data_IF_869950947166
#
_entry.id   IF_869950947166
#
_cell.length_a   1.000
_cell.length_b   1.000
_cell.length_c   1.000
_cell.angle_alpha   90.00
_cell.angle_beta   90.00
_cell.angle_gamma   90.00
#
_symmetry.space_group_name_H-M   'P 1'
#
loop_
_entity.id
_entity.type
_entity.pdbx_description
1 polymer ?
#
# COMPACT_ATOMS: atom_id res chain seq x y z
N UNK A 1 -13.76 6.09 11.21
CA UNK A 1 -12.87 6.62 10.59
C UNK A 1 -12.80 6.37 8.80
N UNK A 2 -12.30 7.01 8.27
CA UNK A 2 -12.79 6.99 6.14
C UNK A 2 -11.27 6.70 6.64
N UNK A 3 -10.93 5.74 5.40
CA UNK A 3 -9.51 4.83 5.15
C UNK A 3 -8.44 6.10 5.00
N UNK A 4 -8.85 6.95 4.54
CA UNK A 4 -7.95 8.14 3.81
C UNK A 4 -7.36 8.96 4.87
N UNK A 5 -8.34 9.41 5.71
CA UNK A 5 -7.98 9.46 7.22
C UNK A 5 -6.99 9.29 7.95
N UNK A 6 -7.39 7.66 7.96
CA UNK A 6 -6.77 6.44 8.69
C UNK A 6 -5.26 6.86 7.90
N UNK A 7 -4.68 7.11 6.88
CA UNK A 7 -3.28 6.98 6.30
C UNK A 7 -2.94 8.12 6.40
N UNK A 8 -3.39 9.04 6.71
CA UNK A 8 -3.33 10.78 7.56
C UNK A 8 -2.76 10.70 7.99
N UNK A 9 -3.35 10.63 9.47
CA UNK A 9 -2.93 10.28 10.65
C UNK A 9 -1.53 9.23 10.75
N UNK A 10 -1.86 8.47 10.12
CA UNK A 10 -0.89 7.10 10.42
C UNK A 10 1.12 7.98 9.63
N UNK A 11 0.85 8.58 8.53
CA UNK A 11 1.59 9.34 8.22
C UNK A 11 2.46 10.42 8.92
N UNK A 12 1.22 11.05 9.66
CA UNK A 12 1.66 12.21 10.92
C UNK A 12 2.28 11.42 11.85
N UNK A 13 1.60 10.54 12.02
CA UNK A 13 2.34 9.82 13.91
C UNK A 13 3.37 8.67 13.36
N UNK A 14 3.81 8.65 12.19
CA UNK A 14 4.74 7.78 12.07
C UNK A 14 6.13 8.17 12.76
N UNK A 15 6.89 7.10 13.09
CA UNK A 15 7.90 7.18 14.22
C UNK A 15 9.85 7.17 12.90
N UNK A 16 9.01 6.57 12.36
CA UNK A 16 10.01 6.61 10.66
C UNK A 16 11.06 7.77 10.42
N UNK A 17 12.12 7.61 10.63
CA UNK A 17 13.21 8.85 10.58
C UNK A 17 13.83 8.71 9.17
N UNK A 18 13.43 7.42 8.38
CA UNK A 18 14.26 6.57 6.58
C UNK A 18 13.33 7.72 5.68
N UNK A 19 14.46 7.85 4.80
CA UNK A 19 13.29 7.44 3.38
C UNK A 19 12.41 6.93 3.32
N UNK A 20 10.96 7.12 2.79
CA UNK A 20 9.79 6.34 2.77
C UNK A 20 9.14 6.67 1.61
N UNK A 21 9.59 5.55 0.51
CA UNK A 21 8.31 5.55 -0.73
C UNK A 21 6.72 4.47 0.56
N UNK A 22 5.84 5.50 0.06
CA UNK A 22 4.36 4.99 0.13
C UNK A 22 3.99 4.45 -1.22
N UNK A 23 3.55 3.15 -0.96
CA UNK A 23 3.02 2.58 -1.96
C UNK A 23 1.28 2.26 -1.55
N UNK A 24 0.53 3.05 -2.70
CA UNK A 24 -1.20 2.94 -2.46
C UNK A 24 -2.07 2.56 -3.49
N UNK A 25 -2.95 1.79 -3.42
CA UNK A 25 -4.37 1.38 -4.39
C UNK A 25 -5.38 2.78 -4.17
N UNK A 26 -6.25 2.94 -5.47
CA UNK A 26 -6.72 3.89 -6.01
C UNK A 26 -7.69 4.25 -4.51
N UNK A 27 -7.85 3.60 -3.61
CA UNK A 27 -8.72 4.31 -2.74
C UNK A 27 -8.19 5.40 -1.70
N UNK A 28 -6.82 5.78 -1.82
CA UNK A 28 -6.30 6.40 -1.41
C UNK A 28 -5.77 7.90 -2.35
N UNK A 29 -6.37 8.12 -3.56
CA UNK A 29 -6.34 9.25 -4.15
C UNK A 29 -7.34 10.33 -3.70
N UNK A 30 -6.11 11.00 -3.57
CA UNK A 30 -6.94 12.68 -3.08
C UNK A 30 -5.76 13.77 -2.87
N UNK A 31 -5.62 15.08 -3.44
CA UNK A 31 -4.62 15.93 -2.65
C UNK A 31 -4.55 16.31 -1.74
N UNK A 32 -5.30 15.91 -0.52
CA UNK A 32 -5.02 15.92 0.87
C UNK A 32 -4.16 14.74 1.15
N UNK A 33 -4.28 13.80 0.56
CA UNK A 33 -2.96 12.72 0.96
C UNK A 33 -1.88 12.66 0.47
N UNK A 34 -1.98 13.79 -1.16
CA UNK A 34 -0.67 13.96 -1.28
C UNK A 34 0.46 15.11 -0.92
N UNK A 35 -0.84 15.93 -0.34
CA UNK A 35 0.05 17.04 0.45
C UNK A 35 0.51 16.66 1.87
N UNK A 36 0.05 15.63 2.93
CA UNK A 36 0.40 15.28 3.58
C UNK A 36 1.15 14.42 3.98
N UNK A 37 1.90 13.70 2.25
CA UNK A 37 2.98 12.79 2.10
C UNK A 37 4.37 13.46 1.98
N UNK A 38 4.16 14.71 0.71
CA UNK A 38 5.15 15.53 1.00
C UNK A 38 5.56 16.47 2.34
N UNK A 39 4.61 17.10 2.67
CA UNK A 39 4.87 17.66 3.67
C UNK A 39 5.70 17.37 4.99
N UNK A 40 5.10 15.50 4.99
CA UNK A 40 6.62 14.71 6.18
C UNK A 40 7.32 14.61 5.09
N UNK A 41 7.70 14.92 3.69
CA UNK A 41 8.95 14.54 2.86
C UNK A 41 9.30 13.27 2.17
N UNK A 42 8.04 12.51 3.00
CA UNK A 42 8.02 10.97 1.85
C UNK A 42 7.68 10.75 0.48
N UNK A 43 8.22 10.18 -0.39
CA UNK A 43 8.07 9.64 -1.41
C UNK A 43 6.40 8.67 -1.68
N UNK A 44 5.83 8.50 -2.19
CA UNK A 44 4.91 8.06 -2.81
C UNK A 44 4.18 7.91 -4.66
N UNK A 45 3.98 6.62 -3.97
CA UNK A 45 3.32 5.70 -5.72
C UNK A 45 2.05 5.55 -5.98
N UNK A 46 0.80 5.97 -6.16
CA UNK A 46 -0.78 6.13 -5.65
C UNK A 46 -0.80 5.69 -7.43
N UNK A 47 -1.67 4.37 -6.89
CA UNK A 47 -2.99 4.25 -8.67
C UNK A 47 -4.06 5.28 -8.26
N UNK A 48 -4.70 5.79 -9.38
CA UNK A 48 -5.38 6.44 -9.81
C UNK A 48 -6.86 5.73 -10.95
N UNK A 49 -7.79 6.59 -10.74
CA UNK A 49 -8.78 6.22 -11.82
C UNK A 49 -8.14 6.45 -13.17
N UNK A 50 -7.94 5.75 -14.68
CA UNK A 50 -7.92 6.35 -15.78
C UNK A 50 -8.25 7.88 -15.84
N UNK A 51 -7.77 8.55 -17.19
CA UNK A 51 -8.26 9.56 -17.72
C UNK A 51 -9.70 9.51 -18.43
N UNK A 52 -10.00 8.37 -18.66
CA UNK A 52 -10.85 7.58 -19.35
C UNK A 52 -12.28 7.61 -18.25
N UNK A 53 -12.13 7.99 -17.09
CA UNK A 53 -13.21 7.83 -15.83
C UNK A 53 -13.07 9.03 -15.60
N UNK A 54 -14.40 9.66 -14.84
CA UNK A 54 -14.22 10.99 -14.01
C UNK A 54 -13.56 10.73 -12.57
N UNK A 55 -12.43 10.91 -12.82
CA UNK A 55 -11.34 11.25 -12.04
C UNK A 55 -10.73 12.49 -11.32
N UNK A 56 -9.34 12.58 -10.67
CA UNK A 56 -9.10 13.33 -10.38
C UNK A 56 -8.09 13.84 -11.64
N UNK A 57 -7.77 13.32 -12.39
CA UNK A 57 -6.91 13.55 -12.92
C UNK A 57 -7.47 13.70 -14.37
N UNK A 58 -8.70 13.76 -15.06
CA UNK A 58 -9.66 14.08 -16.28
C UNK A 58 -9.83 15.51 -16.58
N UNK A 59 -9.25 16.29 -15.51
CA UNK A 59 -9.63 17.86 -15.53
C UNK A 59 -8.02 18.27 -15.91
N UNK A 60 -7.12 17.40 -15.53
CA UNK A 60 -5.56 17.75 -16.52
C UNK A 60 -5.59 17.76 -17.80
N UNK A 61 -4.14 19.01 -18.27
CA UNK A 61 -3.75 18.66 -19.72
C UNK A 61 -2.82 17.51 -19.54
N UNK A 62 -3.80 16.36 -19.73
CA UNK A 62 -2.98 14.82 -20.16
C UNK A 62 -3.16 14.57 -21.45
N UNK A 63 -2.57 13.52 -21.85
CA UNK A 63 -2.42 12.55 -23.44
C UNK A 63 -3.70 11.70 -23.52
N UNK A 64 -4.60 11.91 -24.15
CA UNK A 64 -6.00 11.30 -23.99
C UNK A 64 -5.78 9.87 -24.56
N UNK A 65 -4.63 9.48 -25.42
CA UNK A 65 -4.50 8.24 -25.82
C UNK A 65 -2.93 8.08 -25.50
N UNK A 66 -3.08 5.84 -25.29
CA UNK A 66 -1.44 6.15 -25.69
C UNK A 66 -1.15 5.93 -24.17
N UNK A 67 0.22 5.77 -23.57
CA UNK A 67 1.03 5.49 -22.38
C UNK A 67 1.60 6.85 -22.58
N UNK A 68 1.91 7.67 -21.42
CA UNK A 68 2.91 8.88 -20.97
C UNK A 68 2.99 8.76 -19.73
N UNK A 69 4.04 9.49 -19.20
CA UNK A 69 5.00 10.30 -18.38
C UNK A 69 4.94 11.88 -18.30
N UNK A 70 3.90 11.97 -17.89
CA UNK A 70 3.98 13.66 -17.68
C UNK A 70 3.93 14.38 -15.80
N UNK A 71 4.79 15.54 -15.91
CA UNK A 71 4.69 16.34 -14.85
C UNK A 71 3.99 17.36 -14.63
N UNK A 72 3.15 17.10 -13.48
CA UNK A 72 2.40 18.53 -13.56
C UNK A 72 2.60 18.94 -12.40
N UNK A 73 2.61 20.50 -12.93
CA UNK A 73 2.45 21.50 -11.43
C UNK A 73 1.45 22.14 -11.26
N UNK A 74 0.74 22.07 -10.12
CA UNK A 74 -1.01 22.62 -9.71
C UNK A 74 -0.81 23.75 -8.57
N UNK A 75 -1.21 24.53 -8.64
CA UNK A 75 -1.47 25.36 -7.60
C UNK A 75 -2.93 25.50 -7.29
N UNK A 76 -3.11 24.26 -6.17
CA UNK A 76 -4.33 24.39 -5.20
C UNK A 76 -5.06 25.43 -4.80
N UNK A 77 -6.36 26.08 -5.00
CA UNK A 77 -7.05 26.81 -4.26
C UNK A 77 -8.56 26.82 -4.40
N UNK A 78 -9.01 27.29 -2.81
CA UNK A 78 -10.21 27.58 -2.52
C UNK A 78 -11.26 28.55 -3.16
N UNK A 79 -10.11 29.37 -4.16
CA UNK A 79 -10.70 30.90 -4.75
C UNK A 79 -11.19 30.35 -6.15
N UNK A 80 -12.49 30.98 -6.69
CA UNK A 80 -12.79 31.22 -7.81
C UNK A 80 -12.79 32.41 -8.60
N UNK A 81 -11.24 32.91 -8.53
CA UNK A 81 -11.14 33.92 -9.18
C UNK A 81 -11.11 34.24 -10.73
N UNK A 82 -11.50 35.35 -11.35
CA UNK A 82 -11.41 35.58 -12.76
C UNK A 82 -9.93 34.61 -13.96
N UNK A 83 -8.63 34.89 -12.81
CA UNK A 83 -7.54 34.14 -13.09
C UNK A 83 -7.77 33.25 -13.31
N UNK A 84 -7.81 32.06 -11.80
CA UNK A 84 -7.85 30.74 -11.57
C UNK A 84 -8.92 30.24 -12.73
N UNK A 85 -10.01 30.74 -12.93
CA UNK A 85 -11.25 30.12 -14.72
C UNK A 85 -9.70 30.45 -15.77
N UNK A 86 -9.46 31.30 -15.48
CA UNK A 86 -8.72 31.63 -16.98
C UNK A 86 -7.42 30.58 -17.40
N UNK A 87 -7.23 30.09 -16.17
CA UNK A 87 -5.96 28.87 -16.12
C UNK A 87 -6.09 27.48 -15.38
N UNK A 88 -6.79 27.00 -16.28
CA UNK A 88 -6.98 25.58 -15.40
C UNK A 88 -6.27 24.18 -15.60
N UNK A 89 -4.76 24.54 -16.13
CA UNK A 89 -3.98 23.99 -16.25
C UNK A 89 -2.33 24.51 -15.58
N UNK A 90 -3.06 25.48 -15.01
CA UNK A 90 -2.08 25.96 -13.53
C UNK A 90 -2.82 26.03 -12.26
N UNK A 91 -4.11 25.96 -12.34
CA UNK A 91 -4.75 25.75 -11.08
C UNK A 91 -5.69 25.38 -10.86
N UNK A 92 -5.93 24.41 -9.97
CA UNK A 92 -7.02 23.48 -8.94
C UNK A 92 -7.89 24.25 -8.24
N UNK A 93 -9.21 24.35 -8.93
CA UNK A 93 -10.15 24.75 -7.65
C UNK A 93 -10.52 23.89 -6.70
N UNK A 94 -10.62 23.84 -5.21
CA UNK A 94 -10.75 22.55 -4.48
C UNK A 94 -12.19 23.52 -3.62
N UNK A 95 -13.65 23.16 -3.68
CA UNK A 95 -14.67 23.63 -3.06
C UNK A 95 -14.55 22.97 -1.51
N UNK A 96 -15.19 24.14 -0.80
CA UNK A 96 -15.31 24.14 0.40
C UNK A 96 -15.64 22.61 1.26
N UNK A 97 -16.53 21.57 0.35
CA UNK A 97 -16.81 20.74 0.59
C UNK A 97 -15.92 19.25 0.45
N UNK A 98 -14.37 19.37 -0.53
CA UNK A 98 -13.66 19.02 -0.37
C UNK A 98 -12.68 18.88 0.52
N UNK A 99 -11.73 18.48 1.33
CA UNK A 99 -10.75 18.48 2.61
C UNK A 99 -9.90 18.45 1.70
N UNK A 100 -8.96 19.89 2.19
CA UNK A 100 -7.97 20.17 2.11
C UNK A 100 -7.43 20.69 3.21
N UNK A 101 -5.98 20.31 4.34
CA UNK A 101 -5.90 20.63 5.65
C UNK A 101 -5.13 22.14 5.49
N UNK A 102 -3.76 21.96 4.61
CA UNK A 102 -2.72 22.96 3.97
C UNK A 102 -3.45 24.67 3.79
N UNK A 103 -4.37 24.78 3.38
CA UNK A 103 -5.42 26.27 3.29
C UNK A 103 -5.50 26.54 5.06
N UNK A 104 -5.68 25.99 5.57
CA UNK A 104 -5.78 26.36 7.63
C UNK A 104 -4.49 25.92 7.91
N UNK A 105 -4.08 25.07 7.86
CA UNK A 105 -2.57 24.68 8.41
C UNK A 105 -1.54 26.20 8.10
N UNK A 106 -1.22 26.40 7.00
CA UNK A 106 -0.37 27.10 6.11
C UNK A 106 -1.01 28.97 6.13
N UNK A 107 -2.35 28.75 6.89
CA UNK A 107 -2.81 30.20 6.18
C UNK A 107 -2.90 30.98 5.19
N UNK A 108 -2.84 29.87 4.12
CA UNK A 108 -2.76 30.39 2.65
C UNK A 108 -3.95 29.73 2.00
N UNK A 109 -3.95 30.84 0.82
CA UNK A 109 -4.95 30.27 -0.52
C UNK A 109 -4.78 29.55 -1.10
N UNK A 110 -3.62 29.46 -1.41
CA UNK A 110 -2.20 29.17 -2.39
C UNK A 110 -1.71 27.58 -2.09
N UNK A 111 -2.26 26.43 -2.48
CA UNK A 111 -0.78 25.44 -2.03
C UNK A 111 -0.44 24.76 -3.71
N UNK A 112 0.95 24.85 -3.64
CA UNK A 112 2.09 24.29 -4.90
C UNK A 112 1.66 22.51 -4.79
N UNK A 113 1.22 21.79 -5.72
CA UNK A 113 1.52 20.39 -6.01
C UNK A 113 2.39 20.51 -7.21
N UNK A 114 3.48 19.26 -7.05
CA UNK A 114 4.54 18.98 -8.17
C UNK A 114 4.11 17.49 -7.83
N UNK A 115 4.25 16.54 -9.05
CA UNK A 115 3.90 15.44 -9.44
C UNK A 115 3.32 14.35 -10.95
N UNK A 116 4.21 13.59 -10.94
CA UNK A 116 3.99 13.34 -11.90
C UNK A 116 2.95 11.97 -12.72
N UNK A 117 1.98 12.02 -13.14
CA UNK A 117 1.20 11.07 -13.88
C UNK A 117 1.34 10.18 -15.20
N UNK A 118 2.21 9.19 -14.29
CA UNK A 118 2.19 8.08 -15.58
C UNK A 118 1.32 6.98 -15.86
N UNK A 119 0.91 6.80 -17.27
CA UNK A 119 -0.26 5.63 -17.96
C UNK A 119 0.66 4.43 -18.35
N UNK A 120 0.60 3.81 -18.36
CA UNK A 120 1.33 2.11 -19.29
C UNK A 120 -0.05 1.29 -19.11
N UNK A 121 0.31 0.98 -20.44
CA UNK A 121 -0.51 -0.36 -20.72
C UNK A 121 -0.47 -1.23 -20.52
N UNK A 122 -2.00 -2.16 -19.81
CA UNK A 122 -1.12 -3.90 -19.57
C UNK A 122 -1.79 -4.38 -20.01
N UNK A 123 -2.84 -4.53 -21.16
CA UNK A 123 -3.13 -5.03 -21.82
C UNK A 123 -3.87 -4.36 -23.33
N UNK A 124 -4.39 -4.94 -24.26
CA UNK A 124 -4.64 -3.75 -25.34
C UNK A 124 -5.57 -3.00 -25.01
N UNK A 125 -6.39 -3.48 -24.17
CA UNK A 125 -7.79 -2.26 -24.22
C UNK A 125 -7.47 -1.55 -22.57
N UNK A 126 -6.63 -2.14 -21.78
CA UNK A 126 -6.28 -1.73 -20.45
C UNK A 126 -5.30 -0.91 -20.09
N UNK A 127 -5.50 0.29 -19.33
CA UNK A 127 -4.40 1.21 -18.64
C UNK A 127 -4.03 1.06 -17.56
N UNK A 128 -2.99 1.00 -16.69
CA UNK A 128 -2.35 1.69 -15.10
C UNK A 128 -2.29 3.14 -15.59
N UNK A 129 -2.67 3.90 -14.05
CA UNK A 129 -2.12 5.07 -14.41
C UNK A 129 -1.96 5.60 -12.86
N UNK A 130 -0.49 5.62 -12.27
CA UNK A 130 -0.33 6.15 -11.30
C UNK A 130 0.00 7.18 -10.88
N UNK A 131 -0.46 8.23 -9.93
CA UNK A 131 0.76 9.36 -9.37
C UNK A 131 1.42 9.24 -8.16
N UNK A 132 2.83 9.84 -9.01
CA UNK A 132 4.25 9.78 -8.12
C UNK A 132 4.57 11.39 -7.79
N UNK A 133 5.31 11.34 -6.68
CA UNK A 133 6.53 12.58 -6.60
C UNK A 133 7.89 12.00 -6.87
N UNK A 134 8.02 10.90 -7.25
CA UNK A 134 9.56 10.55 -7.51
C UNK A 134 9.25 10.74 -8.85
N UNK A 135 11.10 11.20 -8.96
CA UNK A 135 11.83 11.95 -9.96
C UNK A 135 11.76 11.01 -11.18
N UNK A 136 11.88 11.12 -12.24
CA UNK A 136 11.90 10.09 -13.34
C UNK A 136 13.06 9.75 -13.85
N UNK A 137 14.63 10.59 -13.61
CA UNK A 137 15.93 10.54 -13.26
C UNK A 137 16.00 9.60 -12.94
N UNK A 138 15.40 8.89 -11.51
CA UNK A 138 15.78 8.44 -10.83
C UNK A 138 14.99 6.81 -10.71
N UNK A 139 13.23 7.28 -11.59
CA UNK A 139 12.58 5.97 -11.36
C UNK A 139 12.34 6.04 -12.91
N UNK A 140 12.39 5.67 -13.88
CA UNK A 140 11.71 5.11 -15.20
C UNK A 140 10.55 4.71 -14.91
N UNK A 141 9.43 5.00 -16.20
CA UNK A 141 8.24 3.83 -15.86
C UNK A 141 8.49 2.97 -15.67
N UNK A 142 8.99 2.07 -15.86
CA UNK A 142 9.14 0.62 -15.68
C UNK A 142 9.50 0.30 -14.43
N UNK A 143 10.22 0.85 -13.61
CA UNK A 143 10.63 1.14 -11.89
C UNK A 143 9.48 1.85 -11.38
N UNK A 144 8.62 2.06 -11.60
CA UNK A 144 7.46 2.34 -11.40
C UNK A 144 6.66 1.33 -11.24
N UNK A 145 6.32 0.73 -12.56
CA UNK A 145 5.86 -0.45 -12.26
C UNK A 145 6.08 -1.61 -11.61
N UNK A 146 7.18 -1.98 -11.42
CA UNK A 146 7.85 -2.72 -10.57
C UNK A 146 7.48 -2.57 -9.10
N UNK A 147 7.84 -1.28 -8.68
CA UNK A 147 7.84 -0.84 -7.39
C UNK A 147 6.34 -0.80 -6.95
N UNK A 148 5.07 -0.01 -7.75
CA UNK A 148 3.35 -0.26 -7.64
C UNK A 148 3.34 -1.85 -7.68
N UNK A 149 3.84 -2.96 -8.45
CA UNK A 149 3.48 -4.02 -7.78
C UNK A 149 4.14 -4.75 -6.15
N UNK A 150 4.40 -4.16 -6.03
CA UNK A 150 5.15 -5.05 -4.64
C UNK A 150 3.76 -4.64 -3.61
N UNK A 151 2.92 -3.32 -4.38
CA UNK A 151 2.00 -3.36 -3.20
C UNK A 151 1.06 -4.76 -2.74
N UNK A 152 1.18 -5.83 -3.81
CA UNK A 152 0.65 -7.10 -3.56
C UNK A 152 0.86 -7.87 -2.34
N UNK A 153 1.90 -7.06 -1.78
CA UNK A 153 2.82 -7.62 -0.67
C UNK A 153 1.81 -7.62 0.57
N UNK A 154 1.24 -6.30 0.61
CA UNK A 154 -0.15 -6.35 1.79
C UNK A 154 -1.12 -6.77 1.91
N UNK A 155 -1.52 -7.63 0.25
CA UNK A 155 -2.71 -8.29 0.39
C UNK A 155 -2.79 -10.15 0.76
N UNK A 156 -0.95 -10.30 0.71
CA UNK A 156 -0.53 -11.28 0.83
C UNK A 156 -0.65 -11.75 2.53
N UNK A 157 0.31 -10.87 3.35
CA UNK A 157 0.53 -10.05 4.43
C UNK A 157 -1.09 -10.45 5.03
N UNK A 158 -2.09 -9.44 4.77
CA UNK A 158 -3.21 -9.85 5.31
C UNK A 158 -4.13 -11.19 5.05
N UNK A 159 -3.88 -11.67 4.43
CA UNK A 159 -4.17 -13.18 4.42
C UNK A 159 -3.16 -13.71 5.30
N UNK A 160 -2.28 -13.80 5.58
CA UNK A 160 -1.13 -14.49 6.36
C UNK A 160 -1.54 -14.14 7.55
N UNK A 161 -1.82 -13.16 8.47
CA UNK A 161 -2.49 -12.62 9.18
C UNK A 161 -3.91 -12.81 9.96
N UNK A 162 -4.48 -12.64 8.62
CA UNK A 162 -6.34 -13.68 8.98
C UNK A 162 -6.06 -15.37 9.23
N UNK A 163 -5.36 -15.73 8.64
CA UNK A 163 -5.29 -17.30 8.72
C UNK A 163 -4.45 -18.02 9.30
N UNK A 164 -3.05 -17.63 8.71
CA UNK A 164 -1.60 -18.72 9.10
C UNK A 164 -1.76 -17.97 10.83
N UNK A 165 -1.49 -16.55 10.70
CA UNK A 165 -1.46 -16.11 12.38
C UNK A 165 -3.12 -16.29 13.43
N UNK A 166 -3.90 -16.59 12.45
CA UNK A 166 -5.61 -16.76 13.05
C UNK A 166 -5.72 -15.47 13.62
N UNK A 167 -5.43 -14.45 12.68
CA UNK A 167 -6.44 -12.65 13.33
C UNK A 167 -7.71 -12.65 13.47
N UNK A 168 -8.49 -13.65 12.47
CA UNK A 168 -9.82 -13.63 12.33
C UNK A 168 -10.43 -14.49 13.59
N UNK A 169 -9.90 -14.71 14.44
CA UNK A 169 -10.52 -15.76 15.54
C UNK A 169 -9.67 -15.37 16.82
N UNK A 170 -10.41 -14.74 17.62
CA UNK A 170 -9.99 -14.07 18.97
C UNK A 170 -10.35 -14.98 20.11
N UNK A 171 -10.21 -15.14 21.20
CA UNK A 171 -10.89 -16.08 22.41
C UNK A 171 -11.12 -14.81 23.57
N UNK A 172 -10.45 -13.81 23.48
CA UNK A 172 -11.15 -12.52 24.06
C UNK A 172 -12.41 -11.36 23.77
N UNK A 173 -13.29 -11.26 24.86
CA UNK A 173 -14.37 -10.49 24.82
C UNK A 173 -14.46 -9.45 25.21
N UNK A 174 -13.78 -9.09 26.31
CA UNK A 174 -13.02 -7.83 26.82
C UNK A 174 -12.78 -6.86 26.03
N UNK A 175 -12.52 -5.64 25.65
CA UNK A 175 -11.45 -4.73 24.68
C UNK A 175 -10.24 -4.70 25.18
N UNK A 176 -9.76 -4.93 26.46
CA UNK A 176 -8.55 -4.73 26.48
C UNK A 176 -7.62 -6.00 26.06
N UNK A 177 -8.50 -7.37 26.64
CA UNK A 177 -7.94 -8.41 26.08
C UNK A 177 -7.83 -8.55 24.64
N UNK A 178 -8.87 -8.03 23.86
CA UNK A 178 -8.87 -8.14 22.68
C UNK A 178 -7.83 -7.79 22.20
N UNK A 179 -7.34 -6.49 22.16
CA UNK A 179 -6.14 -5.68 21.99
C UNK A 179 -5.17 -6.03 22.61
N UNK A 180 -4.99 -6.64 23.84
CA UNK A 180 -3.68 -7.72 24.06
C UNK A 180 -3.37 -8.72 23.01
N UNK A 181 -4.51 -9.56 22.88
CA UNK A 181 -4.37 -10.82 21.66
C UNK A 181 -4.10 -10.27 20.12
N UNK A 182 -4.43 -9.38 19.74
CA UNK A 182 -3.94 -8.26 18.65
C UNK A 182 -2.65 -8.11 18.53
N UNK A 183 -2.28 -7.12 19.39
CA UNK A 183 -1.20 -6.77 19.29
C UNK A 183 0.37 -7.98 19.38
N UNK A 184 0.38 -8.97 20.40
CA UNK A 184 0.61 -10.36 20.25
C UNK A 184 0.27 -10.92 19.28
N UNK A 185 -0.42 -11.41 18.39
CA UNK A 185 -0.41 -11.60 17.35
C UNK A 185 0.35 -11.11 15.91
N UNK A 186 0.08 -9.13 16.04
CA UNK A 186 0.85 -8.76 15.25
C UNK A 186 2.53 -8.87 15.44
N UNK A 187 2.43 -8.91 16.83
CA UNK A 187 3.84 -9.24 17.43
C UNK A 187 4.57 -10.21 16.31
N UNK A 188 4.16 -11.61 16.77
CA UNK A 188 4.68 -13.06 16.09
C UNK A 188 4.97 -12.71 14.74
N UNK A 189 3.40 -11.90 14.28
CA UNK A 189 3.87 -11.72 12.65
C UNK A 189 5.44 -10.84 12.36
N UNK A 190 5.42 -10.23 12.54
CA UNK A 190 6.39 -9.39 12.61
C UNK A 190 7.74 -10.04 13.01
N UNK A 191 7.66 -10.69 14.04
CA UNK A 191 8.93 -11.54 14.53
C UNK A 191 8.97 -12.88 13.09
N UNK A 192 7.62 -13.46 12.77
CA UNK A 192 7.97 -14.57 11.55
C UNK A 192 8.61 -13.90 10.00
N UNK A 193 8.23 -12.35 9.66
CA UNK A 193 9.02 -12.12 8.80
C UNK A 193 10.15 -11.37 9.05
N UNK A 194 10.77 -11.20 10.20
CA UNK A 194 11.94 -10.64 10.30
C UNK A 194 12.76 -12.21 10.33
N UNK A 195 12.72 -13.41 10.46
CA UNK A 195 13.27 -14.46 10.04
C UNK A 195 13.27 -15.05 9.20
N UNK A 196 12.03 -14.80 8.43
CA UNK A 196 11.88 -15.48 7.08
C UNK A 196 12.54 -14.42 5.88
N UNK A 197 12.46 -13.33 6.27
CA UNK A 197 13.40 -12.13 5.51
C UNK A 197 15.32 -12.69 5.30
N UNK A 198 15.52 -13.35 6.72
CA UNK A 198 16.93 -13.11 6.76
C UNK A 198 17.23 -15.24 6.59
N UNK A 199 16.41 -15.64 6.17
CA UNK A 199 16.62 -17.03 5.69
C UNK A 199 17.28 -17.26 4.43
N UNK A 200 18.43 -17.90 4.25
CA UNK A 200 19.29 -17.97 2.65
C UNK A 200 18.50 -19.43 2.19
N UNK A 201 17.66 -18.77 1.67
CA UNK A 201 17.73 -19.76 0.21
C UNK A 201 18.78 -20.87 -0.70
N UNK A 202 18.90 -21.55 -0.54
CA UNK A 202 20.59 -21.85 -1.47
C UNK A 202 19.55 -22.07 -2.85
N UNK A 203 20.22 -21.38 -3.63
CA UNK A 203 20.01 -21.53 -5.10
C UNK A 203 20.69 -22.83 -5.49
N UNK A 204 19.62 -24.11 -5.19
CA UNK A 204 20.14 -25.13 -6.69
C UNK A 204 19.46 -24.58 -7.52
N UNK A 205 20.30 -25.87 -8.72
CA UNK A 205 19.55 -25.90 -9.90
C UNK A 205 18.19 -26.27 -9.90
N UNK A 206 16.84 -26.00 -10.52
CA UNK A 206 15.32 -25.94 -10.14
C UNK A 206 14.45 -25.53 -10.93
N UNK A 207 13.72 -25.98 -11.77
CA UNK A 207 12.81 -25.84 -12.68
C UNK A 207 12.25 -24.02 -12.09
N UNK A 208 12.18 -24.33 -10.54
CA UNK A 208 11.07 -22.92 -10.75
C UNK A 208 12.24 -21.71 -9.51
N UNK A 209 11.42 -20.60 -9.43
CA UNK A 209 12.11 -20.21 -8.01
C UNK A 209 11.56 -20.92 -6.61
N UNK A 210 11.40 -20.48 -5.99
CA UNK A 210 11.61 -20.95 -4.22
C UNK A 210 11.41 -20.00 -3.26
N UNK A 211 9.97 -19.80 -2.53
CA UNK A 211 9.88 -18.88 -1.64
C UNK A 211 9.57 -19.95 -0.14
N UNK A 212 9.74 -19.03 0.73
CA UNK A 212 9.48 -19.80 2.54
C UNK A 212 8.46 -19.84 2.19
N UNK A 213 7.40 -21.20 3.01
CA UNK A 213 6.31 -21.50 3.25
C UNK A 213 6.07 -20.89 4.35
N UNK A 214 5.82 -19.70 4.65
CA UNK A 214 5.08 -18.59 5.80
C UNK A 214 4.35 -19.29 6.63
N UNK A 215 3.31 -20.42 6.49
CA UNK A 215 2.52 -20.91 7.22
C UNK A 215 3.36 -21.77 8.34
N UNK A 216 4.40 -22.34 7.47
CA UNK A 216 5.38 -23.43 8.88
C UNK A 216 6.09 -22.48 9.21
N UNK A 217 6.80 -21.59 8.78
CA UNK A 217 7.44 -20.33 9.37
C UNK A 217 7.11 -20.07 10.57
N UNK A 218 5.56 -19.97 10.79
CA UNK A 218 4.66 -19.56 11.72
C UNK A 218 4.80 -20.32 12.90
N UNK A 219 4.35 -21.73 12.02
CA UNK A 219 4.57 -23.24 13.25
C UNK A 219 5.87 -23.29 14.19
N UNK A 220 6.85 -23.09 13.20
CA UNK A 220 8.18 -23.15 13.59
C UNK A 220 8.77 -22.28 14.63
N UNK A 221 8.30 -20.57 14.52
CA UNK A 221 8.67 -19.71 15.27
C UNK A 221 8.06 -19.82 16.64
N UNK A 222 6.61 -20.46 16.53
CA UNK A 222 5.71 -20.88 17.74
C UNK A 222 6.41 -21.51 18.82
N UNK A 223 6.92 -22.93 17.60
CA UNK A 223 7.65 -23.79 18.68
C UNK A 223 8.67 -23.18 19.61
N UNK A 224 9.54 -22.38 18.62
CA UNK A 224 10.82 -21.78 19.28
C UNK A 224 10.64 -20.96 20.60
N UNK A 225 9.89 -20.04 20.63
CA UNK A 225 9.08 -19.64 21.54
C UNK A 225 8.94 -20.39 22.64
N UNK A 226 8.49 -21.46 22.62
CA UNK A 226 8.36 -22.50 23.35
C UNK A 226 9.62 -23.45 24.24
N UNK A 227 10.70 -23.41 23.24
CA UNK A 227 11.65 -24.44 22.86
C UNK A 227 12.77 -23.67 22.44
N UNK A 228 13.79 -23.30 22.85
CA UNK A 228 14.94 -22.31 22.16
C UNK A 228 15.67 -23.25 21.47
N UNK A 229 15.35 -24.43 21.52
CA UNK A 229 16.63 -25.55 21.28
C UNK A 229 16.38 -26.25 19.75
N UNK A 230 15.35 -25.12 18.92
CA UNK A 230 15.00 -25.65 17.54
C UNK A 230 15.78 -25.13 16.63
N UNK A 231 15.74 -25.87 15.63
CA UNK A 231 16.78 -24.73 14.57
C UNK A 231 15.86 -24.47 13.47
N UNK A 232 15.43 -23.07 14.21
CA UNK A 232 14.55 -22.64 13.24
C UNK A 232 15.10 -22.47 11.87
N UNK A 233 15.95 -21.74 11.41
CA UNK A 233 16.40 -21.57 10.04
C UNK A 233 16.32 -22.48 9.20
N UNK A 234 17.02 -23.60 9.53
CA UNK A 234 16.94 -25.19 8.69
C UNK A 234 15.67 -25.22 8.85
N UNK A 235 14.87 -25.70 9.26
CA UNK A 235 13.22 -26.35 9.66
C UNK A 235 12.45 -25.21 8.40
N UNK A 236 13.11 -24.07 8.21
CA UNK A 236 12.16 -23.19 7.16
C UNK A 236 12.60 -23.34 5.86
N UNK A 237 14.17 -23.61 5.98
CA UNK A 237 14.58 -23.86 4.17
C UNK A 237 13.92 -25.45 4.12
N UNK A 238 13.67 -25.66 4.76
CA UNK A 238 13.60 -27.47 4.43
C UNK A 238 11.97 -27.52 3.78
N UNK A 239 10.88 -26.45 4.11
CA UNK A 239 9.91 -25.73 3.82
C UNK A 239 9.52 -24.70 3.50
N UNK A 240 9.76 -25.35 1.59
CA UNK A 240 9.86 -23.93 0.74
C UNK A 240 8.70 -24.54 -0.17
N UNK A 241 8.15 -22.94 -1.00
CA UNK A 241 6.81 -23.26 -1.75
C UNK A 241 7.48 -22.85 -3.65
N UNK A 242 7.09 -23.90 -4.28
CA UNK A 242 7.11 -23.12 -6.00
C UNK A 242 6.93 -21.97 -6.08
N UNK A 243 7.36 -20.58 -6.40
CA UNK A 243 6.56 -19.83 -7.05
C UNK A 243 6.44 -19.70 -8.33
N UNK A 244 5.03 -19.73 -8.93
CA UNK A 244 4.31 -20.45 -10.48
C UNK A 244 3.88 -18.80 -11.00
N UNK A 245 5.16 -18.31 -11.65
CA UNK A 245 4.05 -17.05 -12.11
C UNK A 245 3.11 -17.34 -13.21
N UNK A 246 2.24 -16.57 -13.45
CA UNK A 246 1.05 -16.42 -14.41
C UNK A 246 0.19 -17.53 -14.06
N UNK A 247 0.18 -17.69 -13.01
CA UNK A 247 -1.51 -18.16 -12.28
C UNK A 247 -2.16 -17.98 -12.32
N UNK A 248 -3.43 -17.74 -13.34
CA UNK A 248 -4.42 -17.28 -12.79
C UNK A 248 -5.55 -18.36 -12.48
N UNK A 249 -6.08 -17.96 -11.31
CA UNK A 249 -7.44 -18.29 -11.09
C UNK A 249 -8.57 -17.81 -10.81
N UNK A 250 -9.96 -18.01 -11.71
CA UNK A 250 -10.93 -17.18 -11.51
C UNK A 250 -11.47 -16.86 -9.89
N UNK A 251 -11.34 -15.36 -9.49
CA UNK A 251 -12.22 -15.44 -8.14
C UNK A 251 -13.20 -15.52 -7.83
N UNK A 252 -13.41 -16.89 -6.90
CA UNK A 252 -14.56 -17.16 -6.45
C UNK A 252 -15.04 -16.23 -5.72
N UNK A 253 -16.23 -15.47 -5.68
CA UNK A 253 -16.67 -14.69 -4.47
C UNK A 253 -17.02 -15.57 -3.49
N UNK A 254 -16.41 -15.95 -2.13
CA UNK A 254 -16.75 -16.35 -0.95
C UNK A 254 -17.38 -15.29 -0.37
N UNK A 255 -18.58 -15.42 0.61
CA UNK A 255 -18.72 -14.88 1.49
C UNK A 255 -17.33 -14.83 2.40
N UNK A 256 -17.14 -13.25 2.86
CA UNK A 256 -16.07 -12.96 3.81
C UNK A 256 -16.37 -13.83 5.05
N UNK A 257 -15.67 -14.57 5.86
CA UNK A 257 -15.51 -14.88 6.45
C UNK A 257 -16.09 -13.94 8.13
N UNK A 258 -16.90 -13.73 8.08
CA UNK A 258 -17.11 -13.28 9.50
C UNK A 258 -16.01 -13.11 10.53
N UNK A 259 -15.56 -12.28 11.36
CA UNK A 259 -14.70 -12.16 12.68
C UNK A 259 -15.35 -13.45 14.21
N UNK A 260 -14.56 -14.48 14.05
CA UNK A 260 -15.51 -14.99 14.93
C UNK A 260 -14.97 -15.47 16.36
N UNK A 261 -15.60 -15.48 17.45
CA UNK A 261 -14.81 -15.78 19.21
C UNK A 261 -14.94 -17.52 19.01
N UNK A 262 -13.83 -17.71 19.33
CA UNK A 262 -13.10 -19.27 19.98
C UNK A 262 -13.66 -19.20 21.43
N UNK A 263 -14.22 -19.92 21.83
CA UNK A 263 -14.34 -20.34 23.00
C UNK A 263 -13.89 -21.50 23.46
N UNK A 264 -12.68 -21.31 24.57
CA UNK A 264 -11.84 -22.47 25.14
C UNK A 264 -13.06 -23.50 25.44
N UNK A 265 -13.41 -24.46 25.34
CA UNK A 265 -14.11 -25.81 25.85
C UNK A 265 -13.06 -26.22 26.79
N UNK A 266 -13.63 -25.67 28.18
CA UNK A 266 -12.95 -26.04 29.55
C UNK A 266 -12.40 -27.43 29.67
#
# INVERSE_FOLDING_TARGET
LNERQALIEMVGNSPLKVPVILVADRGYESYNTFAHIQERGWKYVIRVKDIKSKSMISSLSLPHTGEFDETIHLTLTPKQTNEVKANPHRYKFLPQNVRFDYFKLKQTDYYELSFRVVRFKLTEDTYETLITNLNQEEFSKEALKELYEMRWGIETAFRELKYAIGLIHLHAKKRSFIEQELFAKLTMYNFCEMITLNVVLTKKERKYNYQVNFTVAIHVCCQFFRSSKIPVEELIQRNILPVRKGRRSERRTRVKPSVSFMYRVA
#
